data_IF_171893993714
#
_entry.id   IF_171893993714
#
_cell.length_a   1.000
_cell.length_b   1.000
_cell.length_c   1.000
_cell.angle_alpha   90.00
_cell.angle_beta   90.00
_cell.angle_gamma   90.00
#
_symmetry.space_group_name_H-M   'P 1'
#
loop_
_entity.id
_entity.type
_entity.pdbx_description
1 polymer ?
#
# COMPACT_ATOMS: atom_id res chain seq x y z
N UNK A 1 -3.40 14.69 -23.97
CA UNK A 1 -2.43 14.07 -22.42
C UNK A 1 -1.20 14.88 -22.26
N UNK A 2 -0.20 15.59 -23.17
CA UNK A 2 0.27 16.47 -23.35
C UNK A 2 1.64 15.77 -22.62
N UNK A 3 1.56 14.22 -22.39
CA UNK A 3 2.86 13.72 -21.93
C UNK A 3 3.74 13.54 -23.13
N UNK A 4 4.58 14.01 -23.35
CA UNK A 4 5.24 14.03 -24.84
C UNK A 4 6.88 13.59 -24.32
N UNK A 5 6.99 13.37 -23.37
CA UNK A 5 8.45 12.65 -23.25
C UNK A 5 8.30 11.69 -22.18
N UNK A 6 6.91 10.76 -21.85
CA UNK A 6 7.12 9.93 -21.05
C UNK A 6 7.20 8.05 -21.91
N UNK A 7 7.73 7.27 -20.92
CA UNK A 7 7.70 6.03 -21.62
C UNK A 7 7.21 5.14 -20.81
N UNK A 8 7.06 3.94 -20.74
CA UNK A 8 5.76 2.94 -20.39
C UNK A 8 6.23 1.39 -20.17
N UNK A 9 5.89 0.81 -19.71
CA UNK A 9 6.14 -0.69 -19.32
C UNK A 9 4.69 -1.17 -18.68
N UNK A 10 4.25 -2.71 -18.78
CA UNK A 10 3.44 -3.29 -18.31
C UNK A 10 3.78 -4.25 -16.94
N UNK A 11 3.26 -3.59 -15.83
CA UNK A 11 3.61 -4.61 -14.96
C UNK A 11 2.73 -6.04 -14.45
N UNK A 12 2.96 -7.28 -14.77
CA UNK A 12 1.78 -8.62 -14.74
C UNK A 12 2.07 -9.51 -13.06
N UNK A 13 0.91 -8.71 -12.52
CA UNK A 13 0.93 -9.82 -11.72
C UNK A 13 -0.21 -10.42 -10.85
N UNK A 14 -1.82 -10.71 -12.22
CA UNK A 14 -2.85 -10.34 -11.55
C UNK A 14 -3.17 -9.67 -10.76
N UNK A 15 -4.26 -10.11 -10.18
CA UNK A 15 -4.58 -8.95 -8.54
C UNK A 15 -3.71 -8.57 -7.68
N UNK A 16 -2.58 -8.98 -7.77
CA UNK A 16 -1.00 -8.61 -7.28
C UNK A 16 -0.69 -7.58 -8.61
N UNK A 17 -0.95 -7.18 -9.44
CA UNK A 17 -0.23 -6.13 -10.50
C UNK A 17 -0.11 -5.24 -9.70
N UNK A 18 -0.81 -4.77 -9.05
CA UNK A 18 -1.23 -3.13 -8.46
C UNK A 18 -0.23 -2.87 -7.92
N UNK A 19 0.22 -3.83 -7.25
CA UNK A 19 1.23 -4.12 -6.16
C UNK A 19 2.76 -3.84 -6.20
N UNK A 20 2.60 -4.53 -7.72
CA UNK A 20 4.13 -4.51 -7.96
C UNK A 20 4.08 -3.23 -8.35
N UNK A 21 3.39 -3.05 -9.65
CA UNK A 21 3.65 -1.58 -9.86
C UNK A 21 3.98 -0.46 -8.95
N UNK A 22 3.10 -0.58 -8.10
CA UNK A 22 3.51 0.60 -6.76
C UNK A 22 4.96 0.33 -6.57
N UNK A 23 5.40 -1.06 -6.16
CA UNK A 23 6.67 -0.87 -5.68
C UNK A 23 7.94 -1.04 -6.50
N UNK A 24 7.49 -0.88 -8.09
CA UNK A 24 8.75 -0.84 -9.12
C UNK A 24 9.02 1.01 -9.38
N UNK A 25 7.50 1.48 -9.44
CA UNK A 25 7.17 2.90 -9.09
C UNK A 25 8.56 3.44 -8.24
N UNK A 26 7.88 3.31 -6.87
CA UNK A 26 8.70 4.01 -5.89
C UNK A 26 10.20 3.13 -6.08
N UNK A 27 10.63 1.64 -6.44
CA UNK A 27 12.16 1.87 -6.62
C UNK A 27 12.46 2.11 -7.89
N UNK A 28 12.37 2.93 -9.13
CA UNK A 28 12.57 3.60 -9.83
C UNK A 28 12.70 5.01 -9.81
N UNK A 29 12.08 5.57 -9.00
CA UNK A 29 12.06 6.64 -8.27
C UNK A 29 13.00 6.82 -7.42
N UNK A 30 13.40 6.20 -6.30
CA UNK A 30 14.03 5.89 -5.67
C UNK A 30 15.59 5.49 -6.14
N UNK A 31 15.76 5.05 -7.19
CA UNK A 31 17.02 5.00 -7.79
C UNK A 31 17.40 6.18 -8.60
N UNK A 32 16.84 7.27 -8.50
CA UNK A 32 17.02 8.35 -9.51
C UNK A 32 17.03 7.96 -10.93
N UNK A 33 16.24 6.71 -11.60
CA UNK A 33 16.20 5.92 -13.06
C UNK A 33 14.80 7.19 -13.56
N UNK A 34 13.45 7.55 -12.49
CA UNK A 34 12.45 8.48 -12.71
C UNK A 34 12.53 9.57 -11.68
N UNK A 35 11.80 10.81 -12.04
CA UNK A 35 11.86 11.72 -10.75
C UNK A 35 10.30 11.36 -10.69
N UNK A 36 9.43 11.20 -12.01
CA UNK A 36 8.26 10.96 -11.49
C UNK A 36 7.62 9.57 -12.16
N UNK A 37 6.32 8.84 -11.74
CA UNK A 37 6.10 7.41 -12.32
C UNK A 37 4.13 7.79 -11.85
N UNK A 38 3.52 7.00 -12.98
CA UNK A 38 2.63 7.39 -12.59
C UNK A 38 2.20 5.79 -13.10
N UNK A 39 1.59 4.95 -12.02
CA UNK A 39 0.69 4.11 -12.18
C UNK A 39 -0.87 3.99 -12.20
N UNK A 40 -0.69 3.24 -13.46
CA UNK A 40 -1.86 3.42 -14.03
C UNK A 40 -3.01 1.80 -13.91
N UNK A 41 -3.69 1.41 -13.17
CA UNK A 41 -4.29 0.16 -13.41
C UNK A 41 -6.30 0.13 -13.64
N UNK A 42 -6.88 -0.85 -13.99
CA UNK A 42 -8.24 -0.98 -14.86
C UNK A 42 -8.33 -2.15 -14.46
N UNK A 43 -9.45 -2.42 -14.58
CA UNK A 43 -10.56 -3.41 -14.83
C UNK A 43 -10.73 -3.41 -16.39
N UNK A 44 -11.05 -5.10 -16.61
CA UNK A 44 -11.11 -5.35 -18.02
C UNK A 44 -12.54 -6.28 -18.66
N UNK A 45 -13.03 -5.45 -19.22
CA UNK A 45 -14.20 -6.20 -20.13
C UNK A 45 -14.33 -7.83 -20.12
N UNK A 46 -13.07 -8.14 -20.63
CA UNK A 46 -13.12 -9.52 -20.51
C UNK A 46 -13.40 -10.51 -19.21
N UNK A 47 -13.26 -9.55 -17.83
CA UNK A 47 -13.32 -10.28 -16.50
C UNK A 47 -14.38 -10.16 -15.86
N UNK A 48 -15.21 -8.86 -16.76
CA UNK A 48 -17.04 -8.46 -15.99
C UNK A 48 -18.08 -9.79 -16.48
N UNK A 49 -18.77 -9.89 -15.63
CA UNK A 49 -19.48 -10.60 -15.56
C UNK A 49 -19.34 -12.41 -14.64
N UNK A 50 -17.68 -12.25 -14.80
CA UNK A 50 -17.17 -13.81 -13.85
C UNK A 50 -18.20 -14.03 -12.60
N UNK A 51 -18.43 -12.94 -11.84
CA UNK A 51 -19.35 -13.13 -10.92
C UNK A 51 -20.96 -12.97 -11.17
N UNK A 52 -21.07 -12.02 -12.29
CA UNK A 52 -22.37 -12.22 -13.26
C UNK A 52 -23.15 -13.47 -12.92
N UNK A 53 -22.66 -14.48 -13.18
CA UNK A 53 -23.02 -15.78 -13.84
C UNK A 53 -23.63 -16.19 -12.37
N UNK A 54 -22.91 -15.66 -11.44
CA UNK A 54 -23.15 -16.82 -10.33
C UNK A 54 -24.71 -15.61 -9.57
N UNK A 55 -24.95 -14.15 -9.84
CA UNK A 55 -25.71 -13.81 -9.39
C UNK A 55 -27.16 -13.93 -9.80
N UNK A 56 -26.64 -14.33 -11.28
CA UNK A 56 -27.99 -14.81 -12.57
C UNK A 56 -28.52 -15.95 -11.86
N UNK A 57 -27.62 -17.18 -11.74
CA UNK A 57 -28.04 -18.25 -11.22
C UNK A 57 -28.85 -18.82 -9.76
N UNK A 58 -28.76 -17.87 -9.19
CA UNK A 58 -29.55 -17.27 -8.11
C UNK A 58 -30.79 -16.12 -8.07
N UNK A 59 -31.54 -16.03 -9.78
CA UNK A 59 -32.01 -14.97 -9.85
C UNK A 59 -32.18 -13.26 -9.21
N UNK A 60 -30.54 -13.14 -9.08
CA UNK A 60 -30.29 -11.68 -8.82
C UNK A 60 -29.87 -11.24 -10.50
N UNK A 61 -29.79 -9.87 -10.25
CA UNK A 61 -29.30 -8.89 -11.51
C UNK A 61 -27.60 -9.04 -11.83
N UNK A 62 -26.92 -9.28 -12.76
CA UNK A 62 -25.24 -8.94 -12.51
C UNK A 62 -25.33 -7.98 -12.03
N UNK A 63 -24.77 -7.92 -10.62
CA UNK A 63 -24.27 -6.97 -9.77
C UNK A 63 -22.90 -6.29 -9.92
N UNK A 64 -22.41 -6.94 -11.23
CA UNK A 64 -20.94 -6.55 -11.22
C UNK A 64 -21.20 -5.88 -12.73
N UNK A 65 -21.15 -4.72 -12.73
CA UNK A 65 -21.38 -3.98 -14.29
C UNK A 65 -20.79 -2.50 -14.09
N UNK A 66 -19.85 -2.66 -13.40
CA UNK A 66 -19.04 -1.16 -13.74
C UNK A 66 -17.36 -1.58 -14.24
N UNK A 67 -16.74 -0.96 -14.46
CA UNK A 67 -15.70 -1.06 -14.55
C UNK A 67 -14.67 0.31 -13.87
N UNK A 68 -14.11 -0.35 -12.88
CA UNK A 68 -12.95 0.78 -12.04
C UNK A 68 -11.72 1.31 -13.05
N UNK A 69 -10.95 2.32 -12.75
CA UNK A 69 -9.89 2.40 -13.03
C UNK A 69 -9.40 3.30 -11.93
N UNK A 70 -7.76 3.59 -11.47
CA UNK A 70 -7.24 4.15 -10.46
C UNK A 70 -5.59 4.64 -11.47
N UNK A 71 -5.09 5.79 -11.34
CA UNK A 71 -4.09 6.56 -11.08
C UNK A 71 -3.27 6.84 -9.87
N UNK A 72 -2.14 6.24 -9.29
CA UNK A 72 -1.26 6.93 -8.29
C UNK A 72 0.13 7.56 -9.22
N UNK A 73 0.40 8.89 -8.51
CA UNK A 73 2.11 9.77 -9.08
C UNK A 73 2.25 9.32 -8.00
N UNK A 74 3.40 8.63 -8.24
CA UNK A 74 4.84 8.68 -7.00
C UNK A 74 5.89 9.03 -7.77
N UNK A 75 6.25 10.22 -7.19
CA UNK A 75 7.83 11.04 -7.77
C UNK A 75 8.54 11.19 -6.12
N UNK A 76 9.65 12.05 -6.73
CA UNK A 76 10.24 12.32 -5.20
C UNK A 76 9.76 12.93 -4.10
N UNK A 77 10.72 12.58 -3.05
CA UNK A 77 10.04 12.63 -2.02
C UNK A 77 9.85 14.09 -2.22
N UNK A 78 8.48 14.91 -1.69
CA UNK A 78 8.29 16.47 -1.51
C UNK A 78 7.78 16.70 -0.25
N UNK A 79 8.06 16.23 0.58
CA UNK A 79 8.60 16.52 2.05
C UNK A 79 7.32 16.47 3.17
N UNK A 80 5.87 16.24 1.96
CA UNK A 80 4.60 16.38 2.12
C UNK A 80 3.95 14.99 2.03
N UNK A 81 3.85 14.72 0.70
CA UNK A 81 2.99 13.05 0.54
C UNK A 81 3.74 12.43 1.28
N UNK A 82 2.55 11.10 1.60
CA UNK A 82 3.49 9.91 2.46
C UNK A 82 4.34 9.54 1.86
N UNK A 83 4.94 8.63 2.25
CA UNK A 83 6.25 7.61 1.58
C UNK A 83 5.37 6.48 1.42
N UNK A 84 6.38 6.06 0.60
CA UNK A 84 6.32 4.26 0.15
C UNK A 84 7.54 3.79 1.20
N UNK A 85 7.44 3.01 2.06
CA UNK A 85 8.46 2.73 2.65
C UNK A 85 9.09 1.08 2.25
N UNK A 86 10.11 1.54 1.22
CA UNK A 86 10.41 -0.18 0.05
C UNK A 86 11.61 -0.76 1.43
N UNK A 87 11.71 -0.17 3.07
CA UNK A 87 12.74 -1.04 3.41
C UNK A 87 11.69 -2.30 4.63
N UNK A 88 10.25 -1.70 4.72
CA UNK A 88 9.02 -2.70 4.88
C UNK A 88 8.23 -3.57 3.86
N UNK A 89 9.17 -4.38 2.84
CA UNK A 89 7.93 -5.24 1.66
C UNK A 89 7.99 -6.77 2.23
N UNK A 90 6.91 -6.80 2.10
CA UNK A 90 6.52 -8.47 1.82
C UNK A 90 6.81 -9.02 0.71
N UNK A 91 7.08 -10.21 0.86
CA UNK A 91 6.98 -10.99 -0.75
C UNK A 91 6.75 -12.76 -0.06
N UNK A 92 5.43 -13.10 -0.82
CA UNK A 92 5.28 -14.65 -0.87
C UNK A 92 5.62 -15.13 -1.99
N UNK A 93 6.49 -15.73 -1.21
CA UNK A 93 7.43 -16.94 -2.67
C UNK A 93 6.84 -18.45 -3.08
N UNK A 94 7.25 -18.52 -4.32
CA UNK A 94 6.39 -19.87 -4.51
C UNK A 94 6.98 -21.15 -3.27
N UNK A 95 8.01 -21.03 -2.92
CA UNK A 95 8.30 -22.31 -2.06
C UNK A 95 7.57 -21.82 -0.23
N UNK A 96 6.59 -20.89 -0.27
CA UNK A 96 6.69 -20.31 1.12
C UNK A 96 4.85 -21.45 0.91
N UNK A 97 4.24 -21.73 -0.02
CA UNK A 97 2.93 -22.76 -0.21
C UNK A 97 1.52 -21.70 -0.75
N UNK A 98 0.76 -22.79 -0.31
CA UNK A 98 -0.81 -21.94 -0.05
C UNK A 98 -1.66 -21.83 0.79
N UNK A 99 -0.83 -22.57 2.17
CA UNK A 99 -1.30 -22.22 3.42
C UNK A 99 -1.75 -20.74 3.47
N UNK A 100 -3.15 -19.93 4.30
CA UNK A 100 -3.22 -18.79 4.37
C UNK A 100 -2.20 -18.51 5.35
N UNK A 101 -2.12 -18.83 6.81
CA UNK A 101 -1.10 -18.70 7.48
C UNK A 101 0.46 -18.16 6.83
N UNK A 102 0.93 -19.31 6.16
CA UNK A 102 1.95 -18.73 5.81
C UNK A 102 2.00 -17.82 4.70
N UNK A 103 0.99 -17.20 3.85
CA UNK A 103 0.54 -16.44 2.83
C UNK A 103 0.11 -14.79 3.80
N UNK A 104 0.40 -15.07 4.50
CA UNK A 104 -0.42 -13.32 5.35
C UNK A 104 0.99 -13.74 6.59
N UNK A 105 1.82 -14.59 6.75
CA UNK A 105 3.09 -14.29 7.41
C UNK A 105 4.13 -13.40 6.62
N UNK A 106 4.14 -14.23 5.38
CA UNK A 106 5.34 -13.47 4.66
C UNK A 106 4.81 -12.19 3.98
N UNK A 107 3.82 -11.77 3.76
CA UNK A 107 3.05 -10.73 3.42
C UNK A 107 2.72 -9.65 4.59
N UNK A 108 2.55 -10.06 5.93
CA UNK A 108 2.02 -8.77 6.87
C UNK A 108 3.68 -8.81 7.83
N UNK A 109 3.49 -10.44 8.74
CA UNK A 109 3.80 -10.54 9.68
C UNK A 109 5.65 -10.40 10.14
N UNK A 110 6.07 -11.40 8.65
CA UNK A 110 7.23 -11.26 8.48
C UNK A 110 8.16 -9.97 8.05
N UNK A 111 7.53 -9.25 7.43
CA UNK A 111 8.59 -7.71 7.07
C UNK A 111 8.01 -7.00 8.10
N UNK A 112 6.43 -6.49 8.56
CA UNK A 112 6.96 -6.34 9.87
C UNK A 112 7.95 -6.23 11.10
N UNK A 113 8.16 -7.75 11.26
CA UNK A 113 9.45 -8.44 12.40
C UNK A 113 10.66 -8.02 11.94
N UNK A 114 10.78 -8.03 10.50
CA UNK A 114 11.73 -7.31 10.38
C UNK A 114 12.66 -6.32 10.07
N UNK A 115 11.84 -4.96 10.67
CA UNK A 115 12.14 -4.26 11.05
C UNK A 115 11.19 -3.40 12.33
N UNK A 116 11.58 -4.24 13.02
CA UNK A 116 10.85 -4.03 14.77
C UNK A 116 9.49 -3.83 14.77
N UNK A 117 8.40 -4.08 14.00
CA UNK A 117 7.36 -3.69 14.21
C UNK A 117 6.12 -4.92 14.49
N UNK A 118 5.27 -4.55 15.10
CA UNK A 118 4.07 -5.11 15.75
C UNK A 118 2.82 -5.04 14.27
N UNK A 119 2.26 -6.38 14.19
CA UNK A 119 0.90 -5.92 13.47
C UNK A 119 0.12 -4.93 14.13
N UNK A 120 0.17 -4.85 15.31
CA UNK A 120 -1.03 -3.67 16.22
C UNK A 120 -0.31 -2.20 15.73
N UNK A 121 1.03 -2.06 15.07
CA UNK A 121 1.90 -0.93 14.65
C UNK A 121 1.41 -0.22 13.62
N UNK A 122 0.69 -0.77 12.67
CA UNK A 122 -0.16 -0.62 11.38
C UNK A 122 -1.38 -0.24 11.50
N UNK A 123 -1.79 1.07 11.44
CA UNK A 123 -3.23 1.34 11.26
C UNK A 123 -4.08 1.16 10.55
N UNK A 124 -3.92 1.08 9.38
CA UNK A 124 -5.08 0.39 8.32
C UNK A 124 -4.44 -0.84 7.68
N UNK A 125 -5.09 -1.53 7.45
CA UNK A 125 -4.68 -3.08 6.46
C UNK A 125 -5.93 -3.04 5.36
N UNK A 126 -4.95 -2.44 3.69
CA UNK A 126 -5.52 -2.70 2.85
C UNK A 126 -5.17 -4.22 2.55
N UNK A 127 -5.95 -5.25 2.27
CA UNK A 127 -6.08 -6.79 1.37
C UNK A 127 -6.58 -6.34 0.21
N UNK A 128 -7.06 -7.69 -0.12
CA UNK A 128 -8.24 -7.61 -1.40
C UNK A 128 -9.40 -6.63 -1.02
N UNK A 129 -9.62 -5.83 -1.69
CA UNK A 129 -10.87 -4.85 -1.47
C UNK A 129 -12.00 -5.03 -2.07
N UNK A 130 -12.13 -5.93 -2.04
CA UNK A 130 -13.62 -6.60 -2.93
C UNK A 130 -14.98 -6.24 -2.44
N UNK A 131 -15.76 -4.93 -3.12
CA UNK A 131 -17.15 -5.19 -2.14
C UNK A 131 -17.91 -6.20 -1.91
N UNK A 132 -18.16 -6.64 -0.53
CA UNK A 132 -18.78 -7.56 -0.28
C UNK A 132 -20.50 -7.97 -0.77
N UNK A 133 -20.75 -6.92 -0.87
CA UNK A 133 -22.57 -6.78 -1.52
C UNK A 133 -22.54 -7.09 -2.89
N UNK A 134 -21.24 -7.06 -3.75
CA UNK A 134 -20.99 -8.32 -4.92
C UNK A 134 -20.62 -9.76 -4.48
N UNK A 135 -19.85 -9.65 -3.91
CA UNK A 135 -19.05 -11.13 -3.65
C UNK A 135 -19.85 -12.31 -2.27
N UNK A 136 -20.64 -11.70 -1.41
CA UNK A 136 -21.46 -12.25 -0.88
C UNK A 136 -22.32 -13.23 -1.35
N UNK A 137 -23.58 -12.62 -2.21
CA UNK A 137 -24.14 -13.14 -3.04
C UNK A 137 -23.81 -14.15 -4.42
N UNK A 138 -22.28 -13.40 -4.63
CA UNK A 138 -22.44 -14.85 -5.70
C UNK A 138 -21.05 -15.77 -4.95
N UNK A 139 -21.46 -15.80 -3.55
CA UNK A 139 -20.59 -17.10 -2.86
C UNK A 139 -19.64 -17.37 -2.60
N UNK A 140 -18.64 -16.27 -3.12
CA UNK A 140 -17.12 -15.98 -2.31
C UNK A 140 -17.05 -14.92 -1.19
N UNK A 141 -18.01 -14.72 0.10
CA UNK A 141 -17.94 -13.92 1.10
C UNK A 141 -17.33 -12.77 1.27
N UNK A 142 -17.05 -12.62 2.36
CA UNK A 142 -16.76 -10.94 2.90
C UNK A 142 -14.62 -10.92 2.69
N UNK A 143 -14.30 -11.02 1.60
CA UNK A 143 -13.12 -11.35 1.35
C UNK A 143 -11.71 -10.29 1.91
N UNK A 144 -12.33 -9.07 2.10
CA UNK A 144 -11.55 -8.39 3.17
C UNK A 144 -11.59 -8.79 4.99
N UNK A 145 -12.90 -8.98 5.00
CA UNK A 145 -12.96 -9.45 6.38
C UNK A 145 -12.59 -10.46 6.95
N UNK A 146 -12.69 -11.84 5.88
CA UNK A 146 -11.70 -12.81 5.84
C UNK A 146 -10.33 -12.89 6.00
N UNK A 147 -9.80 -11.72 5.51
CA UNK A 147 -8.02 -11.13 5.56
C UNK A 147 -7.94 -10.86 7.06
N UNK A 148 -8.65 -10.01 7.79
CA UNK A 148 -8.63 -9.09 8.76
C UNK A 148 -8.55 -9.76 9.85
N UNK A 149 -9.33 -11.03 9.83
CA UNK A 149 -9.41 -12.48 11.10
C UNK A 149 -8.55 -13.55 10.69
N UNK A 150 -7.52 -13.52 9.87
CA UNK A 150 -6.20 -14.06 9.44
C UNK A 150 -5.02 -13.08 9.95
N UNK A 151 -5.03 -11.77 9.38
CA UNK A 151 -3.83 -10.96 10.59
C UNK A 151 -4.28 -11.06 12.25
N UNK A 152 -5.59 -10.91 12.61
CA UNK A 152 -5.53 -10.65 13.80
C UNK A 152 -5.43 -12.22 14.50
N UNK A 153 -5.51 -12.75 14.00
CA UNK A 153 -4.71 -14.32 14.21
C UNK A 153 -3.80 -14.21 14.35
N UNK A 154 -3.07 -14.07 13.80
CA UNK A 154 -1.50 -13.94 13.85
C UNK A 154 -1.24 -12.68 14.57
N UNK A 155 -1.64 -12.34 14.60
CA UNK A 155 -1.22 -10.95 15.80
C UNK A 155 -1.38 -11.68 17.02
N UNK A 156 -2.67 -12.57 17.19
CA UNK A 156 -2.53 -13.10 19.19
C UNK A 156 -1.38 -13.94 19.02
N UNK A 157 -1.17 -14.53 17.64
CA UNK A 157 -0.40 -15.96 17.85
C UNK A 157 1.09 -15.60 17.68
N UNK A 158 1.77 -14.55 17.33
CA UNK A 158 2.77 -13.69 17.70
C UNK A 158 2.80 -13.33 19.46
N UNK A 159 1.93 -12.25 19.80
CA UNK A 159 1.78 -11.77 20.88
C UNK A 159 1.57 -10.46 20.93
N UNK A 160 1.06 -9.83 19.83
CA UNK A 160 0.90 -8.71 19.32
C UNK A 160 -0.20 -8.16 19.63
N UNK A 161 -1.32 -9.01 19.43
CA UNK A 161 -2.44 -8.94 20.47
C UNK A 161 -3.47 -9.54 21.17
N UNK A 162 -3.99 -9.38 21.85
CA UNK A 162 -4.77 -10.17 23.23
C UNK A 162 -5.74 -10.59 22.41
N UNK A 163 -6.20 -11.75 22.84
CA UNK A 163 -7.04 -12.87 22.64
C UNK A 163 -8.53 -12.22 22.47
N UNK A 164 -8.79 -11.33 23.53
CA UNK A 164 -10.25 -10.63 23.56
C UNK A 164 -10.28 -9.89 22.94
N UNK A 165 -9.42 -9.08 22.18
CA UNK A 165 -9.22 -8.06 20.80
C UNK A 165 -9.59 -8.30 19.80
N UNK A 166 -9.63 -9.91 19.41
CA UNK A 166 -9.34 -10.36 18.59
C UNK A 166 -10.84 -9.46 17.50
N UNK A 167 -11.81 -9.62 18.09
CA UNK A 167 -12.93 -8.88 17.35
C UNK A 167 -13.35 -7.47 16.78
N UNK A 168 -12.43 -6.76 17.81
CA UNK A 168 -12.43 -5.50 17.39
C UNK A 168 -11.50 -5.28 16.15
N UNK A 169 -10.04 -5.78 16.00
CA UNK A 169 -9.55 -6.01 15.11
C UNK A 169 -9.48 -5.57 13.30
N UNK A 170 -10.85 -6.04 13.34
CA UNK A 170 -11.21 -5.56 11.28
C UNK A 170 -12.15 -3.98 11.64
N UNK A 171 -12.33 -3.93 12.83
CA UNK A 171 -12.81 -2.22 13.05
C UNK A 171 -12.18 -1.03 13.39
N UNK A 172 -10.93 -1.53 14.30
CA UNK A 172 -9.95 -0.85 14.41
C UNK A 172 -8.69 -1.16 13.50
N UNK A 173 -8.30 -1.48 12.38
CA UNK A 173 -7.28 -2.21 11.62
C UNK A 173 -7.60 -2.54 10.50
N UNK A 174 -9.02 -2.22 10.15
CA UNK A 174 -9.75 -2.72 9.17
C UNK A 174 -10.07 -1.97 7.97
N UNK A 175 -10.80 -2.55 7.15
CA UNK A 175 -11.15 -1.64 5.77
C UNK A 175 -12.85 -1.92 5.50
N UNK A 176 -13.77 -1.57 5.37
CA UNK A 176 -14.96 -2.19 3.98
C UNK A 176 -14.83 -2.24 2.71
N UNK A 177 -14.60 -3.19 2.58
CA UNK A 177 -14.41 -3.55 0.63
C UNK A 177 -15.42 -2.58 0.01
N UNK A 178 -14.72 -1.72 -0.97
CA UNK A 178 -15.60 -1.32 -1.80
C UNK A 178 -15.00 -1.27 -3.36
N UNK A 179 -14.39 -2.01 -3.70
CA UNK A 179 -13.90 -2.20 -4.99
C UNK A 179 -14.59 -2.78 -5.70
N UNK A 180 -15.21 -2.60 -7.33
CA UNK A 180 -16.18 -3.74 -7.58
C UNK A 180 -15.27 -5.06 -7.93
N UNK A 181 -15.87 -5.94 -8.21
CA UNK A 181 -14.46 -6.98 -8.08
C UNK A 181 -14.09 -7.63 -9.37
N UNK A 182 -13.26 -6.52 -10.07
CA UNK A 182 -13.08 -6.69 -11.52
C UNK A 182 -11.69 -6.40 -11.76
N UNK A 183 -11.11 -7.22 -12.14
CA UNK A 183 -9.59 -7.04 -13.48
C UNK A 183 -8.34 -6.08 -12.39
N UNK A 184 -7.52 -7.16 -11.94
CA UNK A 184 -6.65 -6.12 -11.21
C UNK A 184 -7.01 -5.12 -9.92
N UNK A 185 -7.75 -4.55 -10.35
CA UNK A 185 -8.37 -3.21 -9.24
C UNK A 185 -8.34 -4.28 -7.83
N UNK A 186 -8.94 -5.34 -7.48
CA UNK A 186 -9.05 -5.66 -5.85
C UNK A 186 -7.84 -6.26 -5.52
N UNK A 187 -7.03 -5.58 -5.69
CA UNK A 187 -5.71 -5.46 -4.71
C UNK A 187 -6.22 -4.60 -3.59
N UNK A 188 -4.86 -4.26 -2.43
CA UNK A 188 -4.93 -3.17 -1.42
C UNK A 188 -4.92 -2.04 -2.30
N UNK A 189 -4.60 -1.64 -3.26
CA UNK A 189 -4.06 -0.69 -4.02
C UNK A 189 -5.34 0.99 -4.09
N UNK A 190 -6.22 0.49 -4.40
CA UNK A 190 -7.51 1.78 -4.70
C UNK A 190 -7.70 2.39 -3.01
N UNK A 191 -7.40 1.76 -2.11
CA UNK A 191 -7.30 2.24 -0.77
C UNK A 191 -5.69 3.68 -1.19
N UNK A 192 -5.48 3.88 -1.72
CA UNK A 192 -3.77 4.49 -1.66
C UNK A 192 -4.30 5.84 -1.58
N UNK A 193 -5.25 6.16 -2.43
CA UNK A 193 -6.17 7.71 -2.50
C UNK A 193 -6.50 7.86 -0.91
N UNK A 194 -7.06 7.29 -0.34
CA UNK A 194 -8.18 7.37 0.58
C UNK A 194 -6.91 7.19 1.74
N UNK A 195 -6.03 6.51 1.90
CA UNK A 195 -4.82 6.70 2.82
C UNK A 195 -4.08 7.73 2.48
N UNK A 196 -3.76 8.49 1.42
CA UNK A 196 -3.04 9.33 1.46
C UNK A 196 -4.18 10.57 2.32
N UNK A 197 -5.24 11.01 2.21
CA UNK A 197 -5.91 11.64 2.81
C UNK A 197 -5.76 11.72 3.95
N UNK A 198 -6.23 10.38 4.73
CA UNK A 198 -6.51 10.54 6.23
C UNK A 198 -4.96 10.37 6.94
N UNK A 199 -3.42 10.11 6.24
CA UNK A 199 -2.68 10.50 6.93
C UNK A 199 -2.63 12.09 6.70
N UNK A 200 -2.46 12.53 5.69
CA UNK A 200 -2.54 13.87 5.76
C UNK A 200 -3.16 14.99 6.30
N UNK A 201 -4.54 14.28 6.90
CA UNK A 201 -5.49 14.70 7.97
C UNK A 201 -4.92 14.39 9.51
N UNK A 202 -3.98 13.64 9.58
CA UNK A 202 -3.48 12.72 10.55
C UNK A 202 -4.22 11.92 11.48
N UNK A 203 -5.68 11.41 10.89
CA UNK A 203 -6.24 10.19 11.16
C UNK A 203 -5.62 8.69 11.40
N UNK A 204 -4.92 8.42 10.52
CA UNK A 204 -3.70 7.50 10.78
C UNK A 204 -2.31 7.98 10.44
N UNK A 205 -1.19 6.77 10.48
CA UNK A 205 -0.05 7.30 10.77
C UNK A 205 0.56 6.50 9.37
N UNK A 206 0.05 5.72 8.95
CA UNK A 206 0.51 4.30 8.05
C UNK A 206 -0.40 3.49 7.47
N UNK A 207 -0.57 3.10 6.60
CA UNK A 207 -1.42 1.78 5.67
C UNK A 207 -0.37 0.83 5.08
N UNK A 208 -0.81 -0.33 5.83
CA UNK A 208 -0.13 -1.70 4.87
C UNK A 208 -1.07 -1.90 3.24
N UNK A 209 -0.22 -1.95 2.55
CA UNK A 209 -0.98 -2.60 0.98
C UNK A 209 -0.67 -3.70 0.91
N UNK A 210 -2.00 -4.65 0.83
CA UNK A 210 -1.76 -6.03 0.26
C UNK A 210 -2.22 -6.69 -1.01
N UNK A 211 -1.44 -7.16 -1.82
CA UNK A 211 -1.53 -7.26 -3.30
C UNK A 211 -1.60 -8.93 -3.20
N UNK A 212 -2.42 -9.66 -3.66
CA UNK A 212 -2.01 -11.45 -3.77
C UNK A 212 -3.27 -11.33 -4.99
N UNK A 213 -2.56 -12.52 -5.94
CA UNK A 213 -3.07 -13.25 -7.10
C UNK A 213 -3.04 -14.19 -7.66
N UNK A 214 -3.44 -15.18 -8.13
CA UNK A 214 -3.03 -16.48 -8.31
C UNK A 214 -1.38 -16.11 -9.67
N UNK A 215 -0.55 -17.26 -9.33
CA UNK A 215 0.80 -17.11 -9.64
C UNK A 215 0.31 -17.31 -11.60
N UNK A 216 -0.79 -18.63 -11.98
CA UNK A 216 -0.89 -18.92 -12.90
C UNK A 216 -2.21 -18.50 -13.47
N UNK A 217 -2.70 -18.20 -14.89
CA UNK A 217 -3.84 -18.03 -15.30
C UNK A 217 -5.17 -19.24 -14.90
N UNK A 218 -6.10 -19.31 -14.92
CA UNK A 218 -6.89 -20.75 -15.04
C UNK A 218 -7.18 -21.66 -13.70
N UNK A 219 -5.83 -21.23 -12.07
CA UNK A 219 -6.05 -22.06 -11.57
C UNK A 219 -5.39 -23.53 -11.69
N UNK A 220 -4.32 -23.56 -12.69
CA UNK A 220 -3.78 -24.42 -12.98
C UNK A 220 -2.53 -24.79 -11.63
N UNK A 221 -2.52 -24.68 -10.91
CA UNK A 221 -1.95 -24.72 -9.61
C UNK A 221 -2.71 -23.61 -8.52
N UNK A 222 -2.75 -24.39 -7.45
CA UNK A 222 -2.95 -23.54 -6.18
C UNK A 222 -2.19 -22.96 -5.31
N UNK A 223 -0.69 -22.45 -6.34
CA UNK A 223 -0.34 -21.41 -6.06
C UNK A 223 -0.45 -19.87 -6.02
N UNK A 224 -0.01 -19.40 -5.60
CA UNK A 224 0.07 -17.21 -5.43
C UNK A 224 1.02 -16.90 -5.75
N UNK A 225 1.13 -15.32 -6.04
CA UNK A 225 2.05 -14.44 -6.38
C UNK A 225 1.70 -13.52 -5.04
N UNK A 226 2.39 -12.62 -4.24
CA UNK A 226 1.86 -11.80 -3.63
C UNK A 226 3.32 -10.93 -3.36
N UNK A 227 2.95 -9.48 -2.99
CA UNK A 227 3.58 -8.52 -2.09
C UNK A 227 2.65 -7.96 -1.67
N UNK A 228 3.65 -6.76 -0.60
CA UNK A 228 3.17 -6.03 0.48
C UNK A 228 3.91 -4.97 0.22
N UNK A 229 3.55 -3.71 0.66
CA UNK A 229 4.06 -2.68 1.35
C UNK A 229 3.62 -1.68 1.89
N UNK A 230 4.41 -0.73 2.56
CA UNK A 230 3.64 0.32 3.78
C UNK A 230 3.80 1.62 2.65
N UNK A 231 2.38 2.46 3.65
CA UNK A 231 2.92 4.02 2.81
C UNK A 231 2.35 4.32 4.50
N UNK A 232 3.35 5.45 4.59
CA UNK A 232 3.89 6.00 5.82
C UNK A 232 3.55 7.43 5.92
N UNK A 233 3.29 8.42 6.94
CA UNK A 233 3.25 10.09 7.10
C UNK A 233 5.00 10.58 6.69
N UNK A 234 4.93 11.11 6.04
CA UNK A 234 5.86 11.45 5.14
C UNK A 234 7.41 11.92 6.49
N UNK A 235 8.47 11.40 6.48
CA UNK A 235 9.52 11.53 7.78
C UNK A 235 10.27 12.60 7.43
N UNK A 236 10.07 13.54 6.02
CA UNK A 236 10.61 15.05 5.90
C UNK A 236 11.93 14.58 5.96
N UNK A 237 12.73 13.31 5.78
CA UNK A 237 13.97 12.52 5.65
C UNK A 237 14.29 12.72 3.80
N UNK A 238 15.05 13.68 3.37
CA UNK A 238 15.05 13.84 2.02
C UNK A 238 15.26 15.30 1.62
N UNK A 239 13.95 15.95 2.46
CA UNK A 239 14.03 17.67 1.25
C UNK A 239 15.08 17.87 1.36
N UNK A 240 15.84 17.40 0.20
CA UNK A 240 17.60 18.38 0.00
C UNK A 240 18.45 18.46 0.98
N UNK A 241 19.12 17.67 0.67
CA UNK A 241 20.99 18.38 1.69
C UNK A 241 21.25 19.36 0.71
N UNK A 242 20.31 20.50 0.67
CA UNK A 242 20.61 21.43 -0.18
C UNK A 242 20.11 22.75 -0.12
N UNK A 243 19.09 22.41 0.52
CA UNK A 243 18.44 24.21 1.19
C UNK A 243 19.30 23.95 2.67
N UNK A 244 20.08 25.08 3.51
CA UNK A 244 20.34 25.51 4.13
C UNK A 244 18.90 25.86 4.89
N UNK A 245 18.83 25.21 6.04
CA UNK A 245 17.58 25.81 7.02
C UNK A 245 17.56 27.48 7.32
N UNK A 246 16.73 27.63 7.60
CA UNK A 246 16.23 29.63 8.33
C UNK A 246 17.30 29.49 8.75
N UNK A 247 17.09 28.26 10.10
CA UNK A 247 17.87 28.64 11.50
C UNK A 247 19.17 28.23 11.07
N UNK A 248 19.51 27.55 10.31
CA UNK A 248 21.03 27.32 10.13
C UNK A 248 21.57 28.50 9.32
N UNK A 249 20.80 29.35 8.39
CA UNK A 249 21.30 31.00 7.98
C UNK A 249 21.59 31.55 9.03
N UNK A 250 20.02 31.90 10.09
CA UNK A 250 20.31 32.36 11.20
C UNK A 250 21.47 32.39 12.11
N UNK A 251 21.98 31.06 12.21
CA UNK A 251 23.23 30.75 12.99
C UNK A 251 24.39 31.28 12.40
N UNK A 252 24.35 31.23 11.32
CA UNK A 252 25.88 30.87 10.16
C UNK A 252 25.90 32.94 10.32
N UNK A 253 24.69 33.75 9.96
CA UNK A 253 24.64 35.43 10.53
C UNK A 253 25.14 35.55 11.69
N UNK A 254 24.47 35.15 12.69
CA UNK A 254 24.78 35.37 14.24
C UNK A 254 26.22 35.05 14.54
N UNK A 255 26.71 34.27 13.74
CA UNK A 255 28.13 33.59 14.43
C UNK A 255 29.15 34.64 13.88
N UNK A 256 29.13 35.06 12.34
CA UNK A 256 30.01 35.80 11.69
C UNK A 256 29.55 37.15 12.05
N UNK A 257 28.53 37.86 12.42
CA UNK A 257 28.23 39.25 13.21
C UNK A 257 29.14 39.05 14.92
N UNK A 258 29.23 38.42 15.42
CA UNK A 258 29.86 37.80 16.81
C UNK A 258 31.20 37.90 16.28
N UNK A 259 31.93 37.38 15.35
CA UNK A 259 33.23 37.34 15.14
C UNK A 259 33.72 39.02 14.50
N UNK A 260 32.46 39.48 13.61
CA UNK A 260 33.12 40.88 12.92
C UNK A 260 32.96 41.91 14.24
N UNK A 261 31.70 41.85 15.67
CA UNK A 261 31.71 42.39 16.93
C UNK A 261 33.42 42.48 17.92
N UNK A 262 33.68 41.25 17.33
CA UNK A 262 34.72 40.79 18.37
C UNK A 262 36.32 41.41 17.81
N UNK A 263 36.34 41.47 16.28
CA UNK A 263 37.33 42.21 15.57
C UNK A 263 37.10 43.71 15.98
N UNK A 264 36.37 44.51 15.98
CA UNK A 264 35.94 45.52 16.14
C UNK A 264 36.12 46.36 17.56
N UNK A 265 36.21 45.43 18.84
CA UNK A 265 36.39 45.35 20.52
C UNK A 265 38.07 45.26 20.62
N UNK A 266 38.71 44.77 19.96
CA UNK A 266 39.92 44.49 19.97
C UNK A 266 40.13 43.38 21.59
N UNK A 267 38.97 42.60 21.55
CA UNK A 267 39.21 41.35 22.08
C UNK A 267 39.91 40.32 21.18
N UNK A 268 40.99 39.54 21.08
CA UNK A 268 41.95 38.49 20.78
C UNK A 268 41.12 37.22 21.49
#
# INVERSE_FOLDING_TARGET
AGLNKATGSDARGFCAGPSHAMIEAASLVKAGAFKCVAVIGGGCTAKLGMNGKNHVEKNMPALEDCLGGFCVIVSENDGVSPEINLDILGRHTVGTGSAPQNVIGSLVADPLERNGMKITDIDKYSPEMQNPDITKPAGAGDVPLANYKMIAALAVKKGDLEKKDLANFAKDHGLTGFAPTQGHIPSGVPYVGFARLDILSGKIKNAMIIGKGSLFLGRMTNLFDGVSFVIQKNTGKGTSEGSVSEDEVKKLIASSLKEFAKTLLGEE
#
